data_IF_147880067438
#
_entry.id   IF_147880067438
#
_cell.length_a   1.000
_cell.length_b   1.000
_cell.length_c   1.000
_cell.angle_alpha   90.00
_cell.angle_beta   90.00
_cell.angle_gamma   90.00
#
_symmetry.space_group_name_H-M   'P 1'
#
loop_
_entity.id
_entity.type
_entity.pdbx_description
1 polymer ?
#
# COMPACT_ATOMS: atom_id res chain seq x y z
N UNK A 1 -35.71 52.85 -45.26
CA UNK A 1 -34.80 53.17 -44.48
C UNK A 1 -35.65 53.40 -43.04
N UNK A 2 -34.13 53.12 -42.12
CA UNK A 2 -34.86 53.19 -40.51
C UNK A 2 -34.41 51.72 -40.41
N UNK A 3 -33.39 51.40 -39.81
CA UNK A 3 -32.63 50.23 -38.98
C UNK A 3 -32.78 50.83 -37.34
N UNK A 4 -33.20 49.89 -36.41
CA UNK A 4 -33.47 50.49 -34.99
C UNK A 4 -32.06 49.73 -34.36
N UNK A 5 -31.14 49.98 -33.46
CA UNK A 5 -30.58 49.38 -33.12
C UNK A 5 -31.19 48.76 -31.53
N UNK A 6 -31.23 47.19 -31.44
CA UNK A 6 -31.58 46.30 -30.64
C UNK A 6 -30.25 46.11 -29.16
N UNK A 7 -29.45 46.33 -29.81
CA UNK A 7 -28.15 46.33 -29.03
C UNK A 7 -27.88 47.12 -27.50
N UNK A 8 -28.83 47.89 -26.73
CA UNK A 8 -28.16 48.87 -26.20
C UNK A 8 -28.46 48.78 -25.12
N UNK A 9 -29.43 48.13 -24.50
CA UNK A 9 -30.32 48.12 -23.39
C UNK A 9 -30.17 46.63 -22.67
N UNK A 10 -29.02 45.83 -23.48
CA UNK A 10 -29.18 44.47 -22.74
C UNK A 10 -27.93 44.72 -21.70
N UNK A 11 -27.38 45.71 -21.55
CA UNK A 11 -25.98 46.12 -20.73
C UNK A 11 -25.68 47.15 -19.83
N UNK A 12 -27.15 47.03 -19.54
CA UNK A 12 -27.24 47.95 -17.92
C UNK A 12 -27.88 47.17 -16.88
N UNK A 13 -28.22 45.92 -17.25
CA UNK A 13 -28.95 45.25 -16.04
C UNK A 13 -27.84 44.10 -15.36
N UNK A 14 -26.64 43.95 -15.79
CA UNK A 14 -25.55 43.26 -15.34
C UNK A 14 -24.53 44.32 -14.00
N UNK A 15 -24.98 45.38 -14.45
CA UNK A 15 -23.83 46.72 -13.22
C UNK A 15 -24.25 46.86 -12.03
N UNK A 16 -25.41 46.65 -11.71
CA UNK A 16 -26.81 46.45 -10.12
C UNK A 16 -26.10 45.08 -9.08
N UNK A 17 -25.64 44.56 -9.27
CA UNK A 17 -25.65 42.86 -8.59
C UNK A 17 -24.27 42.43 -7.88
N UNK A 18 -23.38 43.57 -8.56
CA UNK A 18 -21.92 43.31 -8.00
C UNK A 18 -21.69 43.93 -6.82
N UNK A 19 -22.59 44.12 -5.60
CA UNK A 19 -22.39 45.57 -4.44
C UNK A 19 -23.21 44.63 -3.40
N UNK A 20 -23.35 43.16 -3.36
CA UNK A 20 -24.53 42.91 -2.17
C UNK A 20 -23.97 41.68 -1.35
N UNK A 21 -23.06 41.32 -1.85
CA UNK A 21 -22.75 39.47 -1.33
C UNK A 21 -21.40 39.19 -0.84
N UNK A 22 -20.65 39.99 -0.34
CA UNK A 22 -19.24 40.21 0.78
C UNK A 22 -19.92 40.80 2.15
N UNK A 23 -21.30 40.04 2.64
CA UNK A 23 -21.34 41.09 4.10
C UNK A 23 -21.98 39.15 5.01
N UNK A 24 -22.47 38.22 4.33
CA UNK A 24 -23.11 37.28 4.71
C UNK A 24 -21.86 35.75 4.98
N UNK A 25 -20.63 36.31 5.03
CA UNK A 25 -19.38 35.20 5.30
C UNK A 25 -19.13 35.47 6.57
N UNK A 26 -19.21 36.09 7.85
CA UNK A 26 -18.56 36.90 9.01
C UNK A 26 -19.51 36.11 10.02
N UNK A 27 -20.79 35.23 9.92
CA UNK A 27 -21.56 35.20 10.90
C UNK A 27 -21.17 33.66 11.17
N UNK A 28 -20.99 32.75 10.45
CA UNK A 28 -20.44 30.85 10.95
C UNK A 28 -19.48 30.78 11.70
N UNK A 29 -18.53 31.69 11.83
CA UNK A 29 -17.79 31.16 13.45
C UNK A 29 -18.30 30.24 14.57
N UNK A 30 -18.46 29.21 14.47
CA UNK A 30 -18.71 27.99 15.08
C UNK A 30 -17.31 28.49 16.42
N UNK A 31 -17.72 28.72 17.52
CA UNK A 31 -16.50 28.05 18.47
C UNK A 31 -16.38 27.47 18.41
N UNK A 32 -14.65 27.06 18.40
CA UNK A 32 -14.13 25.45 19.05
C UNK A 32 -14.18 25.22 20.46
N UNK A 33 -15.17 24.45 20.92
CA UNK A 33 -14.75 24.18 22.16
C UNK A 33 -13.75 23.37 22.61
N UNK A 34 -12.69 23.92 23.21
CA UNK A 34 -11.44 22.92 23.00
C UNK A 34 -11.83 21.61 24.52
N UNK A 35 -10.92 20.77 23.90
CA UNK A 35 -10.54 19.93 24.59
C UNK A 35 -10.11 20.24 26.36
N UNK A 36 -10.98 20.75 27.04
CA UNK A 36 -10.51 20.67 28.56
C UNK A 36 -10.84 19.92 29.69
N UNK A 37 -11.51 18.24 28.84
CA UNK A 37 -12.10 17.78 29.94
C UNK A 37 -11.01 16.06 29.58
N UNK A 38 -9.98 16.35 29.52
CA UNK A 38 -9.12 15.20 30.15
C UNK A 38 -9.24 15.39 31.26
N UNK A 39 -10.05 14.44 32.62
CA UNK A 39 -9.92 14.02 33.59
C UNK A 39 -8.44 13.50 34.02
N UNK A 40 -7.51 14.52 34.39
CA UNK A 40 -6.26 13.82 35.25
C UNK A 40 -6.22 13.21 36.41
N UNK A 41 -6.67 11.64 36.40
CA UNK A 41 -6.88 10.76 37.08
C UNK A 41 -4.91 11.24 38.12
N UNK A 42 -5.60 11.69 39.24
CA UNK A 42 -4.79 11.53 40.24
C UNK A 42 -4.48 10.69 40.57
N UNK A 43 -3.26 10.37 40.21
CA UNK A 43 -2.45 9.37 40.62
C UNK A 43 -2.54 8.87 42.24
N UNK A 44 -2.66 8.14 42.98
CA UNK A 44 -2.67 7.92 44.65
C UNK A 44 -1.11 7.74 44.79
N UNK A 45 -1.48 8.64 46.03
CA UNK A 45 -0.36 9.12 46.62
C UNK A 45 0.71 7.98 46.87
N UNK A 46 1.85 7.60 46.39
CA UNK A 46 2.95 6.97 46.82
C UNK A 46 2.83 6.44 47.90
N UNK A 47 2.14 5.36 48.49
CA UNK A 47 2.71 4.66 49.78
C UNK A 47 3.85 4.28 50.43
N UNK A 48 4.07 5.31 51.24
CA UNK A 48 5.59 4.81 51.46
C UNK A 48 5.05 3.41 52.18
N UNK A 49 5.59 2.17 52.33
CA UNK A 49 5.09 0.87 53.30
C UNK A 49 6.19 1.34 54.49
N UNK A 50 5.11 1.32 55.59
CA UNK A 50 5.81 0.96 57.32
C UNK A 50 6.57 -0.16 57.12
N UNK A 51 7.62 -0.17 57.82
CA UNK A 51 8.81 -1.83 57.41
C UNK A 51 7.50 -2.45 58.73
N UNK A 52 7.96 -3.88 58.39
CA UNK A 52 7.87 -4.64 59.39
C UNK A 52 6.41 -6.04 59.24
N UNK A 53 6.81 -6.71 58.23
CA UNK A 53 6.82 -8.36 58.66
C UNK A 53 5.10 -8.72 58.93
N UNK A 54 4.39 -9.63 57.81
CA UNK A 54 3.72 -10.94 57.50
C UNK A 54 3.30 -11.59 56.20
N UNK A 55 4.08 -12.38 56.09
CA UNK A 55 3.45 -13.01 54.27
C UNK A 55 2.27 -13.06 53.65
N UNK A 56 1.95 -13.35 52.46
CA UNK A 56 0.79 -13.72 52.21
C UNK A 56 0.53 -15.64 51.00
N UNK A 57 -0.15 -15.73 51.27
CA UNK A 57 -0.14 -17.29 50.70
C UNK A 57 -0.67 -17.03 49.13
N UNK A 58 0.47 -17.98 47.92
CA UNK A 58 0.21 -18.19 46.74
C UNK A 58 -1.02 -17.49 45.76
N UNK A 59 -0.54 -17.04 44.96
CA UNK A 59 -0.61 -17.56 43.50
C UNK A 59 0.43 -16.51 42.62
N UNK A 60 1.60 -17.36 42.82
CA UNK A 60 2.67 -16.51 41.41
C UNK A 60 2.53 -17.76 40.30
N UNK A 61 2.08 -16.96 39.05
CA UNK A 61 2.21 -17.85 37.62
C UNK A 61 3.76 -17.95 37.64
N UNK A 62 4.59 -19.02 37.56
CA UNK A 62 5.83 -19.25 37.21
C UNK A 62 6.10 -18.59 35.77
N UNK A 63 7.23 -18.25 36.13
CA UNK A 63 8.39 -17.55 35.17
C UNK A 63 9.64 -18.82 34.51
N UNK A 64 9.19 -19.04 33.10
CA UNK A 64 10.82 -19.82 33.00
C UNK A 64 11.89 -19.16 33.41
N UNK A 65 12.82 -20.03 33.64
CA UNK A 65 14.26 -19.31 33.90
C UNK A 65 15.23 -19.21 32.54
N UNK A 66 16.43 -18.32 32.93
CA UNK A 66 16.86 -17.96 32.34
C UNK A 66 17.48 -19.33 31.57
N UNK A 67 18.08 -19.70 30.41
CA UNK A 67 18.88 -20.72 30.28
C UNK A 67 20.32 -20.03 30.32
N UNK A 68 21.17 -20.76 30.92
CA UNK A 68 22.59 -20.15 31.25
C UNK A 68 23.47 -20.06 30.44
N UNK A 69 24.36 -20.03 30.55
CA UNK A 69 25.54 -19.67 29.41
C UNK A 69 26.40 -20.51 29.07
N UNK A 70 26.57 -20.82 27.94
CA UNK A 70 26.94 -21.92 27.52
C UNK A 70 28.91 -21.91 28.00
N UNK A 71 29.29 -22.68 28.23
CA UNK A 71 31.26 -22.83 28.48
C UNK A 71 31.73 -22.61 27.09
N UNK A 72 33.25 -22.22 27.21
CA UNK A 72 33.86 -22.01 26.23
C UNK A 72 34.38 -23.35 25.42
N UNK A 73 34.40 -22.69 23.87
CA UNK A 73 34.90 -23.39 23.09
C UNK A 73 36.03 -24.61 23.00
N UNK A 74 35.49 -26.04 21.89
CA UNK A 74 36.35 -26.53 21.58
C UNK A 74 35.62 -26.05 19.65
N UNK A 75 37.02 -25.76 19.36
CA UNK A 75 37.18 -25.52 17.97
C UNK A 75 37.11 -27.28 17.00
N UNK A 76 36.55 -28.36 16.29
CA UNK A 76 36.97 -28.98 15.97
C UNK A 76 37.00 -28.65 13.86
N UNK A 77 38.33 -28.81 13.82
CA UNK A 77 38.65 -28.43 11.81
C UNK A 77 37.46 -28.07 10.90
N UNK A 78 37.38 -27.83 10.16
CA UNK A 78 36.71 -27.53 8.99
C UNK A 78 36.95 -28.62 7.99
N UNK A 79 35.53 -29.64 7.79
CA UNK A 79 35.30 -30.40 6.43
C UNK A 79 35.14 -29.33 4.96
N UNK A 80 36.01 -29.50 4.21
CA UNK A 80 35.79 -29.21 2.99
C UNK A 80 34.58 -29.72 2.36
N UNK A 81 34.22 -29.66 1.53
CA UNK A 81 32.70 -30.22 0.77
C UNK A 81 31.36 -30.35 0.59
N UNK A 82 31.16 -29.41 -0.29
CA UNK A 82 29.70 -30.18 -1.15
C UNK A 82 28.86 -29.17 -0.68
N UNK A 83 27.97 -27.58 -0.90
CA UNK A 83 26.87 -27.47 -1.17
C UNK A 83 26.16 -28.82 -1.40
N UNK A 84 24.65 -28.68 -1.16
CA UNK A 84 23.96 -29.95 -1.48
C UNK A 84 22.96 -29.20 -2.74
N UNK A 85 23.93 -29.64 -4.06
CA UNK A 85 22.43 -29.58 -5.07
C UNK A 85 21.06 -29.64 -4.82
N UNK A 86 20.28 -28.78 -4.63
CA UNK A 86 18.88 -29.17 -3.91
C UNK A 86 17.99 -29.03 -5.11
N UNK A 87 17.71 -30.05 -5.87
CA UNK A 87 16.93 -30.39 -7.23
C UNK A 87 15.91 -28.78 -6.94
N UNK A 88 15.54 -28.55 -8.38
CA UNK A 88 14.85 -27.01 -8.87
C UNK A 88 13.51 -27.51 -8.03
N UNK A 89 13.13 -26.69 -7.21
CA UNK A 89 12.08 -26.74 -7.03
C UNK A 89 10.50 -25.89 -7.54
N UNK A 90 9.96 -25.79 -8.72
CA UNK A 90 9.63 -24.77 -9.80
C UNK A 90 8.19 -24.27 -9.03
N UNK A 91 8.30 -23.53 -8.23
CA UNK A 91 7.32 -22.57 -7.31
C UNK A 91 7.84 -21.06 -7.65
N UNK A 92 7.08 -20.10 -8.20
CA UNK A 92 7.18 -19.29 -8.75
C UNK A 92 8.53 -18.32 -8.53
N UNK A 93 9.26 -18.15 -9.50
CA UNK A 93 10.97 -17.04 -9.70
C UNK A 93 10.53 -16.31 -9.31
N UNK A 94 10.87 -15.60 -7.79
CA UNK A 94 11.94 -15.01 -7.61
C UNK A 94 13.40 -15.11 -8.03
N UNK A 95 13.89 -14.13 -9.17
CA UNK A 95 15.08 -14.44 -9.27
C UNK A 95 15.60 -14.85 -8.34
N UNK A 96 17.06 -15.68 -8.69
CA UNK A 96 17.35 -15.61 -7.34
C UNK A 96 18.42 -14.69 -7.62
N UNK A 97 18.54 -13.96 -6.87
CA UNK A 97 19.49 -12.53 -7.32
C UNK A 97 20.72 -13.31 -6.28
N UNK A 98 22.04 -13.34 -6.98
CA UNK A 98 23.31 -13.49 -6.87
C UNK A 98 23.88 -12.20 -6.20
N UNK A 99 23.99 -12.21 -4.84
CA UNK A 99 24.41 -11.32 -3.85
C UNK A 99 25.45 -10.04 -4.57
N UNK A 100 26.66 -11.05 -5.14
CA UNK A 100 27.74 -10.55 -5.89
C UNK A 100 27.56 -9.66 -6.99
N UNK A 101 26.13 -10.03 -7.84
CA UNK A 101 25.27 -8.93 -8.75
C UNK A 101 24.82 -7.53 -8.58
N UNK A 102 25.36 -6.32 -9.15
CA UNK A 102 24.89 -5.31 -8.77
C UNK A 102 23.47 -5.02 -9.01
N UNK A 103 22.44 -4.25 -7.97
CA UNK A 103 21.13 -4.43 -7.81
C UNK A 103 20.65 -3.54 -9.04
N UNK A 104 20.14 -4.38 -10.12
CA UNK A 104 19.58 -3.46 -11.20
C UNK A 104 18.75 -1.93 -10.59
N UNK A 105 18.66 -1.54 -11.90
CA UNK A 105 18.77 -0.20 -12.04
C UNK A 105 16.66 0.05 -12.24
N UNK A 106 16.27 0.77 -10.86
CA UNK A 106 14.73 0.95 -11.65
C UNK A 106 14.57 2.38 -12.32
N UNK A 107 13.46 2.44 -13.44
CA UNK A 107 13.60 2.88 -14.39
C UNK A 107 12.08 3.29 -14.70
N UNK A 108 11.90 4.91 -14.37
CA UNK A 108 10.70 5.27 -14.08
C UNK A 108 10.02 6.17 -14.89
N UNK A 109 10.87 5.98 -16.53
CA UNK A 109 10.74 6.73 -17.79
C UNK A 109 9.96 5.17 -18.74
N UNK A 110 8.62 5.51 -18.05
CA UNK A 110 7.22 4.40 -19.23
C UNK A 110 7.20 4.68 -20.68
N UNK A 111 8.25 5.73 -21.00
CA UNK A 111 8.61 6.23 -22.68
C UNK A 111 9.48 4.80 -23.13
N UNK A 112 10.35 4.08 -22.37
CA UNK A 112 11.46 3.23 -22.92
C UNK A 112 10.39 1.64 -22.29
N UNK A 113 9.36 1.58 -22.29
CA UNK A 113 8.79 0.14 -22.34
C UNK A 113 8.14 0.27 -23.91
N UNK A 114 8.37 -1.05 -24.04
CA UNK A 114 8.02 -1.80 -25.26
C UNK A 114 6.24 -1.56 -25.42
N UNK A 115 5.58 -0.97 -26.70
CA UNK A 115 4.51 -0.47 -26.81
C UNK A 115 3.11 -1.27 -25.68
N UNK A 116 3.57 -2.58 -26.35
CA UNK A 116 2.19 -3.49 -25.73
C UNK A 116 2.23 -3.50 -24.50
N UNK A 117 3.55 -3.19 -23.35
CA UNK A 117 3.91 -3.51 -22.01
C UNK A 117 3.37 -2.10 -21.85
N UNK A 118 3.66 -0.49 -22.02
CA UNK A 118 2.96 0.53 -21.54
C UNK A 118 1.23 0.45 -21.85
N UNK A 119 1.07 0.08 -23.07
CA UNK A 119 -0.53 -0.06 -22.96
C UNK A 119 -1.28 -0.79 -21.97
N UNK A 120 -0.86 -1.54 -21.57
CA UNK A 120 -1.29 -2.84 -20.77
C UNK A 120 -1.25 -2.31 -19.31
N UNK A 121 0.29 -1.56 -19.09
CA UNK A 121 0.45 -1.28 -17.62
C UNK A 121 -0.94 0.29 -17.55
N UNK A 122 -0.78 1.16 -18.65
CA UNK A 122 -1.90 2.64 -19.11
C UNK A 122 -3.24 1.87 -18.64
N UNK A 123 -3.35 0.64 -19.11
CA UNK A 123 -4.81 0.06 -19.42
C UNK A 123 -5.36 -0.41 -17.22
N UNK A 124 -4.32 -1.14 -16.89
CA UNK A 124 -4.54 -1.30 -15.53
C UNK A 124 -4.58 0.05 -14.66
N UNK A 125 -3.45 1.00 -14.54
CA UNK A 125 -3.43 2.10 -14.34
C UNK A 125 -4.84 3.31 -14.43
N UNK A 126 -5.55 3.31 -15.50
CA UNK A 126 -6.74 3.89 -15.50
C UNK A 126 -8.00 2.92 -15.00
N UNK A 127 -7.67 1.44 -14.65
CA UNK A 127 -8.38 0.65 -14.03
C UNK A 127 -8.74 1.01 -12.67
N UNK A 128 -7.53 0.99 -11.92
CA UNK A 128 -7.51 1.51 -10.53
C UNK A 128 -8.17 3.07 -10.21
N UNK A 129 -7.50 3.80 -11.12
CA UNK A 129 -7.74 5.28 -10.55
C UNK A 129 -9.63 5.45 -11.19
N UNK A 130 -10.01 4.52 -11.78
CA UNK A 130 -11.56 4.50 -12.12
C UNK A 130 -12.36 4.02 -10.47
N UNK A 131 -11.50 3.56 -9.41
CA UNK A 131 -12.19 2.81 -8.12
C UNK A 131 -12.98 1.54 -8.58
N UNK A 132 -13.20 1.12 -9.97
CA UNK A 132 -14.23 -0.42 -10.30
C UNK A 132 -13.29 -1.25 -10.82
N UNK A 133 -13.58 -2.30 -9.37
CA UNK A 133 -12.75 -3.46 -10.05
C UNK A 133 -13.00 -4.33 -11.05
N UNK A 134 -14.68 -4.37 -11.17
CA UNK A 134 -14.68 -5.40 -12.27
C UNK A 134 -14.21 -4.52 -13.51
N UNK A 135 -13.32 -3.43 -13.73
CA UNK A 135 -12.38 -2.80 -14.89
C UNK A 135 -10.94 -3.60 -14.76
N UNK A 136 -10.86 -4.31 -13.79
CA UNK A 136 -9.65 -5.40 -14.20
C UNK A 136 -9.99 -6.83 -14.68
N UNK A 137 -11.26 -6.66 -14.97
CA UNK A 137 -11.36 -8.40 -15.89
C UNK A 137 -11.30 -8.52 -16.98
N UNK A 138 -11.36 -7.60 -17.94
CA UNK A 138 -10.82 -7.66 -19.39
C UNK A 138 -9.06 -7.79 -19.39
N UNK A 139 -8.68 -7.52 -18.49
CA UNK A 139 -7.05 -7.18 -17.96
C UNK A 139 -6.83 -8.49 -17.74
N UNK A 140 -7.20 -9.63 -16.88
CA UNK A 140 -6.47 -10.40 -15.93
C UNK A 140 -6.36 -11.46 -17.02
N UNK A 141 -7.46 -11.59 -17.97
CA UNK A 141 -7.40 -12.47 -19.26
C UNK A 141 -8.18 -13.40 -18.92
N UNK A 142 -8.04 -14.81 -19.25
CA UNK A 142 -8.71 -16.09 -19.50
C UNK A 142 -8.59 -17.43 -20.08
N UNK A 143 -8.94 -18.14 -19.30
CA UNK A 143 -7.80 -19.80 -20.03
C UNK A 143 -6.17 -19.64 -20.01
N UNK A 144 -5.16 -20.45 -20.57
CA UNK A 144 -4.54 -20.42 -20.43
C UNK A 144 -3.45 -19.04 -20.49
N UNK A 145 -3.82 -17.91 -21.20
CA UNK A 145 -3.48 -16.42 -20.52
C UNK A 145 -4.02 -15.99 -19.57
N UNK A 146 -4.25 -16.44 -18.63
CA UNK A 146 -4.71 -15.88 -16.87
C UNK A 146 -4.10 -15.47 -16.13
N UNK A 147 -3.59 -13.90 -15.94
CA UNK A 147 -3.08 -13.38 -15.05
C UNK A 147 -2.80 -14.64 -13.36
N UNK A 148 -1.91 -15.02 -12.91
CA UNK A 148 -1.68 -15.69 -11.96
C UNK A 148 -1.53 -14.90 -10.77
N UNK A 149 -2.84 -14.85 -9.87
CA UNK A 149 -2.71 -13.78 -8.66
C UNK A 149 -2.69 -14.84 -7.56
N UNK A 150 -2.41 -15.59 -7.67
CA UNK A 150 -1.64 -16.03 -6.00
C UNK A 150 -0.81 -17.60 -6.95
N UNK A 151 -0.31 -17.94 -6.12
CA UNK A 151 1.06 -19.04 -5.70
C UNK A 151 -0.05 -20.75 -5.89
N UNK A 152 -0.98 -20.43 -5.07
CA UNK A 152 -1.83 -21.86 -5.38
C UNK A 152 -3.12 -21.44 -6.56
N UNK A 153 -3.88 -22.65 -7.14
CA UNK A 153 -5.30 -22.48 -7.88
C UNK A 153 -6.41 -21.36 -6.84
N UNK A 154 -7.00 -20.43 -7.76
CA UNK A 154 -7.80 -19.82 -7.83
C UNK A 154 -9.40 -20.61 -7.52
N UNK A 155 -9.90 -20.95 -7.10
CA UNK A 155 -11.34 -21.32 -7.11
C UNK A 155 -11.97 -19.87 -7.27
N UNK A 156 -12.82 -20.06 -8.69
CA UNK A 156 -14.03 -18.99 -8.74
C UNK A 156 -13.39 -17.73 -9.61
N UNK A 157 -13.97 -16.70 -9.50
CA UNK A 157 -13.49 -15.36 -9.93
C UNK A 157 -12.54 -14.59 -9.60
N UNK A 158 -11.70 -14.53 -10.66
CA UNK A 158 -10.60 -13.72 -10.08
C UNK A 158 -10.68 -12.23 -9.51
N UNK A 159 -11.83 -11.23 -10.15
CA UNK A 159 -11.79 -9.65 -9.56
C UNK A 159 -13.02 -10.56 -8.09
N UNK A 160 -13.48 -11.44 -7.95
CA UNK A 160 -13.90 -11.65 -6.48
C UNK A 160 -13.08 -12.11 -5.54
N UNK A 161 -12.18 -12.49 -6.36
CA UNK A 161 -10.55 -13.00 -5.27
C UNK A 161 -9.69 -11.73 -5.11
N UNK A 162 -10.04 -10.76 -6.01
CA UNK A 162 -8.93 -9.21 -5.31
C UNK A 162 -9.82 -8.59 -4.32
N UNK A 163 -10.67 -8.65 -4.60
CA UNK A 163 -12.19 -7.75 -4.04
C UNK A 163 -11.61 -8.72 -2.47
N UNK A 164 -11.85 -9.66 -2.43
CA UNK A 164 -11.48 -10.68 -1.10
C UNK A 164 -10.19 -10.39 -0.63
N UNK A 165 -9.65 -9.46 -0.58
CA UNK A 165 -8.05 -9.50 -0.48
C UNK A 165 -8.24 -7.73 0.06
N UNK A 166 -9.06 -6.68 -0.13
CA UNK A 166 -9.64 -5.61 0.47
C UNK A 166 -9.51 -5.56 1.57
N UNK A 167 -9.24 -4.34 2.23
CA UNK A 167 -9.84 -4.09 3.51
C UNK A 167 -11.81 -3.47 3.08
N UNK A 168 -11.49 -2.73 2.08
CA UNK A 168 -12.94 -2.03 2.18
C UNK A 168 -13.75 -3.03 1.35
N UNK A 169 -15.20 -3.16 1.01
CA UNK A 169 -15.96 -4.04 0.57
C UNK A 169 -16.41 -4.00 -0.91
N UNK A 170 -15.48 -2.36 -1.14
CA UNK A 170 -15.86 -2.36 -2.73
C UNK A 170 -14.19 -3.19 -3.69
N UNK A 171 -13.40 -2.73 -3.19
CA UNK A 171 -12.35 -3.47 -3.92
C UNK A 171 -11.51 -2.03 -4.06
N UNK A 172 -11.63 -0.92 -3.51
CA UNK A 172 -10.99 0.28 -3.83
C UNK A 172 -9.57 0.19 -2.89
N UNK A 173 -9.12 -0.45 -2.05
CA UNK A 173 -8.22 -0.32 -1.38
C UNK A 173 -6.77 -1.16 -2.28
N UNK A 174 -7.23 -2.51 -2.36
CA UNK A 174 -6.32 -3.31 -3.49
C UNK A 174 -6.18 -2.81 -4.54
N UNK A 175 -6.97 -1.98 -5.31
CA UNK A 175 -6.97 -0.99 -6.20
C UNK A 175 -5.69 0.25 -6.14
N UNK A 176 -6.14 1.07 -5.04
CA UNK A 176 -5.16 2.03 -4.42
C UNK A 176 -3.68 1.03 -4.41
N UNK A 177 -3.58 0.02 -3.61
CA UNK A 177 -2.33 -0.87 -3.66
C UNK A 177 -1.60 -1.33 -4.67
N UNK A 178 -2.65 -1.52 -6.11
CA UNK A 178 -2.08 -1.51 -7.06
C UNK A 178 -1.80 -0.67 -8.16
N UNK A 179 -2.50 0.81 -7.47
CA UNK A 179 -1.78 1.85 -8.94
C UNK A 179 -0.13 2.40 -7.92
N UNK A 180 -0.38 2.29 -6.65
CA UNK A 180 0.71 2.55 -6.20
C UNK A 180 2.02 1.77 -6.32
N UNK A 181 1.74 0.44 -6.03
CA UNK A 181 2.86 -0.40 -7.11
C UNK A 181 3.49 -0.54 -8.11
N UNK A 182 2.36 0.03 -9.25
CA UNK A 182 2.76 0.43 -10.99
C UNK A 182 3.37 1.45 -11.27
N UNK A 183 3.12 2.69 -10.16
CA UNK A 183 4.05 4.06 -9.70
C UNK A 183 5.28 3.74 -9.71
N UNK A 184 5.69 2.29 -8.79
CA UNK A 184 7.03 2.69 -7.93
C UNK A 184 8.42 2.44 -8.83
N UNK A 185 7.81 2.18 -10.44
CA UNK A 185 9.08 1.91 -11.43
C UNK A 185 9.13 1.09 -12.12
N UNK A 186 10.10 0.44 -13.01
CA UNK A 186 10.04 -0.88 -13.10
C UNK A 186 11.99 -1.12 -13.37
N UNK A 187 11.99 -2.43 -13.81
CA UNK A 187 13.32 -3.02 -13.67
C UNK A 187 13.46 -3.75 -15.33
N UNK A 188 14.26 -3.40 -16.25
CA UNK A 188 14.71 -4.41 -17.18
C UNK A 188 15.82 -5.57 -16.80
N UNK A 189 15.19 -6.58 -16.94
CA UNK A 189 16.15 -8.05 -16.91
C UNK A 189 16.65 -8.71 -17.58
N UNK A 190 17.77 -8.90 -18.28
CA UNK A 190 18.14 -10.25 -19.04
C UNK A 190 18.11 -9.30 -20.96
N UNK A 191 17.97 -7.76 -20.65
CA UNK A 191 17.77 -7.63 -22.10
C UNK A 191 18.88 -7.65 -23.04
N UNK A 192 17.73 -8.38 -24.48
CA UNK A 192 18.76 -9.22 -25.63
C UNK A 192 18.41 -10.23 -25.10
N UNK A 193 18.38 -11.39 -24.65
CA UNK A 193 18.17 -12.41 -24.15
C UNK A 193 16.30 -12.81 -24.51
N UNK A 194 16.32 -14.36 -24.73
CA UNK A 194 14.58 -14.79 -24.73
C UNK A 194 14.21 -14.52 -23.54
N UNK A 195 14.77 -14.59 -22.49
CA UNK A 195 14.39 -14.14 -20.98
C UNK A 195 14.46 -12.87 -20.80
N UNK A 196 14.23 -12.43 -21.86
CA UNK A 196 13.77 -10.69 -21.26
C UNK A 196 12.91 -10.15 -20.80
N UNK A 197 12.81 -9.42 -19.22
CA UNK A 197 11.71 -9.18 -18.44
C UNK A 197 11.70 -7.88 -18.33
N UNK A 198 10.39 -7.08 -18.12
CA UNK A 198 9.99 -5.72 -17.57
C UNK A 198 9.28 -6.63 -16.17
N UNK A 199 9.95 -5.91 -15.26
CA UNK A 199 9.17 -6.40 -13.78
C UNK A 199 8.99 -5.07 -12.49
#
# INVERSE_FOLDING_TARGET
MSGKPRGLVLRISFAACCAAIPLVVCLASSPAYALSEIKREELPPTVTPPADDMSPPGSTVPMPNPVGTPPPSRQPTAPAEAEPDSPADGGVTRPRVDPDTPVPEVIYDLGKLPEPVRRMHDLIVEACKGGDIEKLRPLIGTGDNTTQLSLTDIDGDAVAFLKGLSGDPDGQEILAILEEVLDAGYVHLDAGTPQELYV
#
